data_IF_182829670053
#
_entry.id   IF_182829670053
#
_cell.length_a   1.000
_cell.length_b   1.000
_cell.length_c   1.000
_cell.angle_alpha   90.00
_cell.angle_beta   90.00
_cell.angle_gamma   90.00
#
_symmetry.space_group_name_H-M   'P 1'
#
loop_
_entity.id
_entity.type
_entity.pdbx_description
1 polymer ?
#
# COMPACT_ATOMS: atom_id res chain seq x y z
N UNK A 1 -37.41 0.65 -5.49
CA UNK A 1 -36.17 1.45 -5.29
C UNK A 1 -35.08 1.15 -5.80
N UNK A 2 -34.36 1.93 -7.04
CA UNK A 2 -33.68 1.58 -8.00
C UNK A 2 -32.02 2.24 -7.43
N UNK A 3 -31.15 1.61 -7.11
CA UNK A 3 -29.90 1.58 -6.01
C UNK A 3 -29.01 1.95 -7.51
N UNK A 4 -28.11 2.66 -7.78
CA UNK A 4 -27.07 3.42 -8.62
C UNK A 4 -25.73 2.91 -8.70
N UNK A 5 -25.09 2.10 -8.12
CA UNK A 5 -23.53 2.16 -7.63
C UNK A 5 -22.60 2.11 -9.15
N UNK A 6 -21.73 3.66 -8.82
CA UNK A 6 -21.22 3.79 -10.04
C UNK A 6 -19.38 4.51 -9.75
N UNK A 7 -18.77 3.68 -10.14
CA UNK A 7 -17.02 4.14 -9.95
C UNK A 7 -16.86 5.34 -10.53
N UNK A 8 -16.45 6.65 -9.39
CA UNK A 8 -15.51 7.84 -9.92
C UNK A 8 -14.44 8.13 -10.31
N UNK A 9 -13.44 9.02 -10.74
CA UNK A 9 -12.37 9.56 -10.55
C UNK A 9 -12.10 10.02 -9.13
N UNK A 10 -11.32 9.93 -8.54
CA UNK A 10 -10.93 11.32 -7.81
C UNK A 10 -9.25 12.39 -8.27
N UNK A 11 -9.88 13.42 -8.66
CA UNK A 11 -8.95 14.90 -9.44
C UNK A 11 -8.81 15.77 -8.28
N UNK A 12 -7.62 15.61 -7.83
CA UNK A 12 -7.06 16.82 -6.75
C UNK A 12 -8.07 17.25 -5.79
N UNK A 13 -8.59 15.67 -4.97
CA UNK A 13 -9.59 16.25 -3.87
C UNK A 13 -11.29 16.16 -4.59
N UNK A 14 -11.54 16.46 -5.69
CA UNK A 14 -13.01 16.13 -6.30
C UNK A 14 -13.40 15.32 -6.77
N UNK A 15 -14.35 14.69 -6.28
CA UNK A 15 -15.46 13.33 -7.05
C UNK A 15 -15.76 13.52 -8.43
N UNK A 16 -15.38 13.10 -9.82
CA UNK A 16 -15.53 13.67 -10.97
C UNK A 16 -16.60 12.63 -11.01
N UNK A 17 -17.91 12.86 -11.56
CA UNK A 17 -18.69 12.25 -11.65
C UNK A 17 -18.91 12.04 -13.08
N UNK A 18 -19.23 10.77 -13.70
CA UNK A 18 -19.34 10.53 -14.90
C UNK A 18 -20.57 10.86 -15.56
N UNK A 19 -20.70 11.47 -16.37
CA UNK A 19 -22.04 12.54 -17.20
C UNK A 19 -22.86 11.61 -17.42
N UNK A 20 -22.79 10.40 -17.98
CA UNK A 20 -23.76 9.39 -17.44
C UNK A 20 -25.00 9.48 -16.26
N UNK A 21 -24.69 10.21 -15.08
CA UNK A 21 -25.34 9.46 -14.07
C UNK A 21 -25.54 11.13 -13.57
N UNK A 22 -24.89 12.36 -13.94
CA UNK A 22 -25.47 13.82 -13.68
C UNK A 22 -26.40 13.82 -13.73
N UNK A 23 -27.60 13.35 -14.74
CA UNK A 23 -29.42 13.17 -14.69
C UNK A 23 -29.64 13.01 -13.27
N UNK A 24 -29.25 11.58 -13.36
CA UNK A 24 -29.71 10.96 -11.93
C UNK A 24 -29.71 11.60 -11.00
N UNK A 25 -28.33 12.14 -10.67
CA UNK A 25 -28.18 13.34 -9.15
C UNK A 25 -28.93 14.41 -9.23
N UNK A 26 -29.56 14.73 -9.82
CA UNK A 26 -30.57 15.69 -10.24
C UNK A 26 -31.59 15.50 -9.00
N UNK A 27 -31.86 14.62 -8.95
CA UNK A 27 -33.20 14.26 -9.21
C UNK A 27 -33.18 13.93 -6.84
N UNK A 28 -31.60 13.56 -6.60
CA UNK A 28 -31.16 13.15 -5.37
C UNK A 28 -30.75 13.56 -4.45
N UNK A 29 -31.20 13.93 -3.20
CA UNK A 29 -30.85 14.66 -1.92
C UNK A 29 -29.63 13.83 -1.02
N UNK A 30 -29.41 12.61 -1.08
CA UNK A 30 -28.73 11.60 -0.48
C UNK A 30 -28.10 11.26 -1.54
N UNK A 31 -26.46 11.09 -1.05
CA UNK A 31 -25.47 9.75 -1.40
C UNK A 31 -24.38 9.01 -0.72
N UNK A 32 -24.45 7.76 -0.65
CA UNK A 32 -23.37 6.90 -0.17
C UNK A 32 -22.21 6.82 -0.83
N UNK A 33 -20.94 7.29 -0.40
CA UNK A 33 -19.90 7.09 -0.85
C UNK A 33 -18.97 6.25 -0.13
N UNK A 34 -18.26 5.81 -1.30
CA UNK A 34 -17.28 4.33 -0.40
C UNK A 34 -15.68 4.73 -0.70
N UNK A 35 -14.91 5.28 -0.83
CA UNK A 35 -13.68 5.20 -0.45
C UNK A 35 -12.93 3.82 -0.75
N UNK A 36 -12.41 3.84 -1.86
CA UNK A 36 -11.52 2.66 -2.26
C UNK A 36 -9.94 3.03 -2.13
N UNK A 37 -9.17 3.40 -1.01
CA UNK A 37 -7.65 3.36 -0.85
C UNK A 37 -6.93 2.46 -1.58
N UNK A 38 -6.47 2.32 -2.61
CA UNK A 38 -5.22 1.40 -3.29
C UNK A 38 -4.54 1.19 -1.58
N UNK A 39 -3.94 0.01 -1.41
CA UNK A 39 -3.07 -0.05 -0.01
C UNK A 39 -1.85 0.71 -0.59
N UNK A 40 -1.40 1.74 0.07
CA UNK A 40 -0.11 2.17 -0.26
C UNK A 40 0.80 0.76 -0.04
N UNK A 41 1.25 0.86 -0.92
CA UNK A 41 2.55 0.26 -0.46
C UNK A 41 3.16 0.72 0.15
N UNK A 42 3.09 0.18 1.94
CA UNK A 42 3.99 0.66 2.70
C UNK A 42 5.30 0.15 2.56
N UNK A 43 5.88 1.04 2.02
CA UNK A 43 7.88 0.68 1.80
C UNK A 43 8.16 -0.28 2.87
N UNK A 44 8.34 -1.44 2.51
CA UNK A 44 8.53 -2.33 3.11
C UNK A 44 9.39 -2.14 4.58
N UNK A 45 8.20 -2.63 5.13
CA UNK A 45 8.80 -2.27 6.75
C UNK A 45 10.32 -2.90 6.91
N UNK A 46 11.55 -2.54 6.63
CA UNK A 46 12.57 -3.58 7.42
C UNK A 46 12.70 -3.97 8.69
N UNK A 47 11.95 -5.04 8.84
CA UNK A 47 12.03 -5.57 9.96
C UNK A 47 13.52 -5.65 10.58
N UNK A 48 14.11 -5.46 11.87
CA UNK A 48 15.43 -5.48 12.05
C UNK A 48 16.09 -6.72 12.10
N UNK A 49 15.10 -8.15 12.24
CA UNK A 49 15.91 -9.01 11.12
C UNK A 49 16.41 -8.65 9.84
N UNK A 50 15.62 -8.19 9.23
CA UNK A 50 16.52 -7.89 7.62
C UNK A 50 17.34 -7.30 7.64
N UNK A 51 17.48 -6.03 8.37
CA UNK A 51 18.60 -5.36 8.71
C UNK A 51 19.65 -5.96 9.19
N UNK A 52 19.81 -6.93 10.00
CA UNK A 52 20.52 -7.44 10.76
C UNK A 52 21.07 -8.41 9.29
N UNK A 53 20.38 -9.08 9.02
CA UNK A 53 21.04 -10.43 7.62
C UNK A 53 21.74 -9.82 6.46
N UNK A 54 21.35 -8.22 6.40
CA UNK A 54 22.42 -7.86 5.48
C UNK A 54 23.60 -7.04 5.73
N UNK A 55 23.52 -6.20 7.14
CA UNK A 55 24.66 -5.66 7.80
C UNK A 55 24.63 -6.14 9.47
N UNK A 56 25.26 -7.65 9.25
CA UNK A 56 25.74 -8.11 10.80
C UNK A 56 26.44 -7.16 11.47
N UNK A 57 25.95 -7.18 13.09
CA UNK A 57 26.66 -6.59 13.73
C UNK A 57 27.87 -7.46 14.30
N UNK A 58 29.71 -6.40 14.05
CA UNK A 58 30.30 -6.92 14.57
C UNK A 58 30.52 -6.86 16.21
N UNK A 59 30.51 -8.08 16.62
CA UNK A 59 30.97 -8.26 18.09
C UNK A 59 32.27 -8.62 19.00
N UNK A 60 33.20 -7.95 19.60
CA UNK A 60 34.26 -8.11 20.00
C UNK A 60 34.41 -9.14 20.47
N UNK A 61 35.33 -10.66 19.92
CA UNK A 61 35.92 -11.80 20.28
C UNK A 61 35.15 -13.08 19.72
N UNK A 62 33.95 -12.34 18.74
CA UNK A 62 33.55 -12.98 17.77
C UNK A 62 33.69 -13.45 16.67
N UNK A 63 34.53 -14.08 15.94
CA UNK A 63 35.37 -14.46 15.06
C UNK A 63 33.97 -13.80 13.41
N UNK A 64 33.97 -13.01 12.45
CA UNK A 64 33.29 -13.04 11.40
C UNK A 64 33.90 -14.05 10.34
N UNK A 65 33.11 -15.52 10.21
CA UNK A 65 32.94 -16.52 9.94
C UNK A 65 32.44 -16.30 8.43
N UNK A 66 33.05 -16.25 7.38
CA UNK A 66 32.48 -15.95 5.90
C UNK A 66 31.65 -17.67 5.72
N UNK A 67 30.88 -17.62 4.51
CA UNK A 67 30.39 -19.10 4.50
C UNK A 67 31.74 -19.81 3.81
N UNK A 68 32.62 -18.96 2.43
CA UNK A 68 33.69 -19.88 2.30
C UNK A 68 34.61 -20.66 3.25
N UNK A 69 34.90 -19.63 4.36
CA UNK A 69 35.42 -20.61 5.71
C UNK A 69 34.54 -21.72 6.41
N UNK A 70 33.64 -21.73 5.96
CA UNK A 70 32.35 -22.91 6.34
C UNK A 70 32.55 -23.87 5.73
N UNK A 71 33.00 -23.90 4.60
CA UNK A 71 32.94 -24.96 3.26
C UNK A 71 33.98 -25.49 3.04
N UNK A 72 35.06 -25.37 3.56
CA UNK A 72 36.75 -25.66 3.53
C UNK A 72 36.65 -26.89 4.61
N UNK A 73 35.52 -27.48 4.66
CA UNK A 73 35.96 -29.07 4.63
C UNK A 73 36.20 -30.33 4.32
#
# INVERSE_FOLDING_TARGET
MSIVEFQANVEEGNIIIPEEYKQELTSVNLVKIILLKKPQKQAKQFDFIDELGQNPVLVAGIRSVTREDMHER
#
